data_IF_987673163976
#
_entry.id   IF_987673163976
#
_cell.length_a   1.000
_cell.length_b   1.000
_cell.length_c   1.000
_cell.angle_alpha   90.00
_cell.angle_beta   90.00
_cell.angle_gamma   90.00
#
_symmetry.space_group_name_H-M   'P 1'
#
loop_
_entity.id
_entity.type
_entity.pdbx_description
1 polymer ?
#
# COMPACT_ATOMS: atom_id res chain seq x y z
N UNK A 1 13.45 3.11 -4.05
CA UNK A 1 13.09 4.13 -5.15
C UNK A 1 11.33 4.10 -5.29
N UNK A 2 10.58 2.78 -4.11
CA UNK A 2 9.01 3.08 -4.83
C UNK A 2 8.35 3.58 -3.52
N UNK A 3 9.44 4.22 -2.42
CA UNK A 3 8.49 5.27 -0.84
C UNK A 3 8.75 6.47 -1.78
N UNK A 4 7.83 7.08 -0.88
CA UNK A 4 8.14 8.79 -1.22
C UNK A 4 8.77 9.11 0.39
N UNK A 5 9.38 9.91 0.32
CA UNK A 5 10.54 10.38 1.57
C UNK A 5 9.76 10.20 2.72
N UNK A 6 8.49 10.97 2.78
CA UNK A 6 7.19 10.08 3.86
C UNK A 6 6.90 8.57 4.69
N UNK A 7 7.43 8.19 3.10
CA UNK A 7 6.50 6.65 3.73
C UNK A 7 8.13 5.97 3.49
N UNK A 8 9.03 6.57 3.49
CA UNK A 8 10.88 6.22 4.15
C UNK A 8 10.97 6.50 5.34
N UNK A 9 10.51 7.29 5.42
CA UNK A 9 11.02 7.92 7.10
C UNK A 9 9.62 6.94 8.12
N UNK A 10 8.38 6.55 7.65
CA UNK A 10 7.55 5.45 8.37
C UNK A 10 8.13 4.14 8.59
N UNK A 11 8.69 3.68 7.03
CA UNK A 11 9.40 2.97 7.33
C UNK A 11 10.96 2.60 8.47
N UNK A 12 11.46 4.03 8.47
CA UNK A 12 12.73 3.98 9.26
C UNK A 12 12.91 3.98 10.65
N UNK A 13 11.08 4.49 10.30
CA UNK A 13 10.63 4.34 11.93
C UNK A 13 10.46 2.85 12.93
N UNK A 14 9.74 2.33 11.94
CA UNK A 14 9.05 1.09 12.25
C UNK A 14 10.70 -0.15 12.75
N UNK A 15 11.55 0.15 11.30
CA UNK A 15 13.13 -0.27 11.75
C UNK A 15 13.86 -0.23 13.18
N UNK A 16 13.45 1.06 13.59
CA UNK A 16 14.50 1.54 15.05
C UNK A 16 13.29 1.39 15.58
N UNK A 17 12.21 1.79 16.37
CA UNK A 17 11.48 1.10 17.03
C UNK A 17 11.93 -0.54 17.05
N UNK A 18 11.90 -1.32 16.67
CA UNK A 18 12.58 -2.53 17.19
C UNK A 18 13.95 -2.64 17.30
N UNK A 19 14.68 -2.02 16.52
CA UNK A 19 16.34 -1.72 16.94
C UNK A 19 16.81 -1.14 18.15
N UNK A 20 16.10 -0.04 18.60
CA UNK A 20 16.17 0.35 19.67
C UNK A 20 15.12 -0.06 20.93
N UNK A 21 14.74 -0.60 20.55
CA UNK A 21 13.48 -1.01 21.97
C UNK A 21 12.49 -0.13 22.56
N UNK A 22 11.52 0.91 21.79
CA UNK A 22 11.29 1.88 22.28
C UNK A 22 10.25 2.57 21.22
N UNK A 23 8.82 3.17 21.57
CA UNK A 23 8.33 3.28 21.24
C UNK A 23 8.18 4.86 19.61
N UNK A 24 8.68 5.16 18.60
CA UNK A 24 9.08 5.81 18.27
C UNK A 24 7.73 6.79 17.46
N UNK A 25 7.73 8.07 17.30
CA UNK A 25 7.06 8.97 15.98
C UNK A 25 8.03 9.76 14.97
N UNK A 26 7.01 9.64 14.07
CA UNK A 26 7.27 10.66 13.09
C UNK A 26 6.38 12.07 13.27
N UNK A 27 7.07 12.77 12.66
CA UNK A 27 6.36 14.08 12.38
C UNK A 27 5.39 14.55 10.93
N UNK A 28 4.61 15.24 11.29
CA UNK A 28 4.29 15.97 10.16
C UNK A 28 5.24 16.82 9.35
N UNK A 29 5.14 16.76 7.86
CA UNK A 29 5.48 17.43 7.28
C UNK A 29 5.69 19.15 7.59
N UNK A 30 6.40 20.05 8.15
CA UNK A 30 6.47 21.22 8.63
C UNK A 30 7.85 21.49 9.55
N UNK A 31 8.00 22.95 10.17
CA UNK A 31 9.10 23.27 11.12
C UNK A 31 9.47 22.68 11.97
N UNK A 32 9.36 21.32 11.68
CA UNK A 32 9.86 20.29 13.18
C UNK A 32 11.22 20.95 13.80
N UNK A 33 11.98 21.33 13.12
CA UNK A 33 13.20 22.10 14.02
C UNK A 33 14.19 20.94 13.71
N UNK A 34 13.77 20.04 12.55
CA UNK A 34 15.24 19.20 11.59
C UNK A 34 15.16 17.38 12.74
N UNK A 35 13.88 17.28 13.35
CA UNK A 35 13.80 16.24 14.03
C UNK A 35 13.04 15.32 12.85
N UNK A 36 13.13 14.15 12.10
CA UNK A 36 12.43 13.07 11.61
C UNK A 36 11.87 12.44 12.59
N UNK A 37 12.25 11.78 13.37
CA UNK A 37 12.15 10.83 14.39
C UNK A 37 12.45 10.99 15.73
N UNK A 38 11.19 10.53 16.70
CA UNK A 38 12.01 10.49 18.19
C UNK A 38 10.85 9.58 18.90
N UNK A 39 11.36 9.43 20.44
CA UNK A 39 10.54 8.43 21.26
C UNK A 39 9.08 9.34 21.21
N UNK A 40 8.11 8.61 21.44
CA UNK A 40 6.31 9.30 21.68
C UNK A 40 6.64 10.19 22.81
N UNK A 41 7.24 9.96 23.81
CA UNK A 41 7.25 10.92 24.77
C UNK A 41 7.85 11.66 25.17
N UNK A 42 8.29 12.04 23.75
CA UNK A 42 9.37 13.90 23.29
C UNK A 42 10.22 13.50 25.02
N UNK A 43 10.81 12.80 25.22
CA UNK A 43 12.43 12.64 26.35
C UNK A 43 13.26 13.13 25.73
N UNK A 44 13.38 13.36 24.53
CA UNK A 44 14.90 13.80 23.55
C UNK A 44 16.16 12.79 23.87
N UNK A 45 16.06 11.54 24.16
CA UNK A 45 16.62 10.56 24.34
C UNK A 45 17.41 10.18 22.96
N UNK A 46 16.85 9.89 22.41
CA UNK A 46 16.81 9.24 20.81
C UNK A 46 16.26 10.34 19.88
N UNK A 47 17.12 10.27 18.79
CA UNK A 47 16.88 10.79 17.91
C UNK A 47 17.54 10.27 16.54
N UNK A 48 16.46 10.10 16.07
CA UNK A 48 16.97 9.67 14.35
C UNK A 48 16.68 10.48 12.94
N UNK A 49 17.51 10.64 12.45
CA UNK A 49 17.39 11.59 11.02
C UNK A 49 17.09 10.78 10.23
N UNK A 50 16.29 10.85 9.23
CA UNK A 50 16.74 10.58 7.91
C UNK A 50 16.80 10.82 6.87
N UNK A 51 17.22 10.24 5.70
CA UNK A 51 17.79 10.63 4.55
C UNK A 51 17.79 9.73 3.16
N UNK A 52 16.35 10.17 2.11
CA UNK A 52 15.90 9.00 1.36
C UNK A 52 16.93 9.46 0.68
N UNK A 53 18.29 9.31 0.46
CA UNK A 53 19.29 9.84 -1.00
C UNK A 53 19.80 8.71 -1.52
N UNK A 54 18.42 8.11 -2.63
CA UNK A 54 18.85 6.75 -2.81
C UNK A 54 20.22 7.17 -4.01
N UNK A 55 19.30 7.79 -5.16
CA UNK A 55 20.25 8.02 -6.26
C UNK A 55 21.38 9.32 -6.24
N UNK A 56 21.36 10.07 -5.70
CA UNK A 56 22.36 11.61 -4.65
C UNK A 56 23.59 10.51 -4.68
N UNK A 57 24.53 11.18 -5.37
CA UNK A 57 25.83 11.03 -4.75
C UNK A 57 26.33 11.15 -3.52
N UNK A 58 27.09 10.76 -2.93
CA UNK A 58 27.72 10.38 -1.42
C UNK A 58 28.03 12.05 -1.03
N UNK A 59 28.66 12.85 -1.70
CA UNK A 59 29.10 14.13 -1.15
C UNK A 59 27.60 15.10 -0.86
N UNK A 60 26.61 14.82 -1.85
CA UNK A 60 25.21 15.63 -1.60
C UNK A 60 24.42 15.15 -0.44
N UNK A 61 24.95 14.02 -0.15
CA UNK A 61 23.88 12.96 1.59
C UNK A 61 25.05 13.86 3.18
N UNK A 62 26.69 14.12 2.40
CA UNK A 62 27.32 14.63 3.96
C UNK A 62 26.99 16.11 3.53
N UNK A 63 26.72 16.48 2.71
CA UNK A 63 26.53 17.88 2.77
C UNK A 63 25.26 18.39 3.59
N UNK A 64 24.39 17.59 3.31
CA UNK A 64 23.15 17.59 3.86
C UNK A 64 23.31 17.43 5.56
N UNK A 65 24.27 15.71 5.56
CA UNK A 65 23.94 16.19 7.17
C UNK A 65 25.02 17.26 7.90
N UNK A 66 26.04 17.60 7.19
CA UNK A 66 26.96 18.99 8.08
C UNK A 66 25.67 19.96 8.37
N UNK A 67 24.50 20.09 7.66
CA UNK A 67 23.65 21.05 8.15
C UNK A 67 22.77 21.01 8.81
N UNK A 68 22.54 19.52 9.33
CA UNK A 68 21.78 18.90 10.93
C UNK A 68 22.99 19.17 11.88
N UNK A 69 23.90 19.18 11.64
CA UNK A 69 24.68 19.06 12.54
C UNK A 69 24.61 20.31 13.80
N UNK A 70 24.60 21.85 13.42
CA UNK A 70 23.98 22.80 14.44
C UNK A 70 22.83 22.72 15.42
N UNK A 71 22.08 21.70 14.42
CA UNK A 71 20.82 21.48 14.79
C UNK A 71 20.78 20.57 16.03
N UNK A 72 21.52 19.57 15.93
CA UNK A 72 21.80 18.34 16.91
C UNK A 72 22.58 18.56 17.67
N UNK A 73 23.20 19.64 17.83
CA UNK A 73 23.89 20.25 18.88
C UNK A 73 23.20 21.25 19.61
N UNK A 74 22.32 21.68 19.23
CA UNK A 74 21.10 22.61 19.82
C UNK A 74 20.15 21.68 20.69
N UNK A 75 20.06 20.33 20.38
CA UNK A 75 18.49 19.76 21.19
C UNK A 75 19.82 18.31 21.73
N UNK A 76 20.86 18.28 21.81
CA UNK A 76 22.10 17.40 22.66
C UNK A 76 21.08 16.50 23.14
N UNK A 77 20.90 15.45 21.82
CA UNK A 77 20.00 13.94 22.06
C UNK A 77 21.32 13.08 22.50
N UNK A 78 20.81 11.82 23.41
CA UNK A 78 21.60 11.28 24.16
C UNK A 78 22.44 10.24 23.26
N UNK A 79 20.83 9.61 22.37
CA UNK A 79 21.69 8.58 21.12
C UNK A 79 21.24 9.32 19.73
N UNK A 80 21.95 9.32 18.91
CA UNK A 80 21.94 10.26 17.76
C UNK A 80 21.98 8.85 16.57
N UNK A 81 21.03 8.90 15.58
CA UNK A 81 20.70 7.64 15.01
C UNK A 81 20.26 8.75 13.56
N UNK A 82 21.51 7.87 12.64
CA UNK A 82 21.10 8.32 10.53
C UNK A 82 20.82 6.94 10.25
N UNK A 83 19.19 6.95 9.56
CA UNK A 83 18.69 6.35 8.61
C UNK A 83 18.77 6.87 7.23
N UNK A 84 19.69 6.12 6.51
CA UNK A 84 19.86 6.75 4.65
C UNK A 84 19.54 5.28 3.71
N UNK A 85 18.71 5.91 3.01
CA UNK A 85 18.49 5.07 1.88
C UNK A 85 19.46 4.78 0.38
N UNK A 86 20.96 4.96 1.19
CA UNK A 86 22.04 4.43 0.02
C UNK A 86 23.09 3.79 0.33
N UNK A 87 23.89 2.93 0.00
CA UNK A 87 25.03 2.47 0.29
C UNK A 87 25.96 2.88 0.69
N UNK A 88 26.37 2.50 2.10
CA UNK A 88 27.37 3.26 2.08
C UNK A 88 29.15 2.27 2.30
N UNK A 89 30.20 3.01 2.02
CA UNK A 89 31.22 2.15 2.26
C UNK A 89 31.63 2.51 3.21
N UNK A 90 33.12 1.63 4.09
CA UNK A 90 33.15 1.53 5.70
C UNK A 90 33.54 3.05 5.84
N UNK A 91 34.55 3.74 4.69
CA UNK A 91 35.01 4.86 5.21
C UNK A 91 33.77 6.43 5.37
N UNK A 92 33.04 5.55 4.35
CA UNK A 92 31.53 7.17 4.50
C UNK A 92 30.99 6.94 5.82
N UNK A 93 30.83 5.20 6.47
CA UNK A 93 30.11 5.50 7.67
C UNK A 93 30.56 5.78 8.77
N UNK A 94 32.22 5.51 8.57
CA UNK A 94 33.47 5.75 9.39
C UNK A 94 33.36 7.76 9.82
N UNK A 95 33.39 8.21 8.46
CA UNK A 95 33.12 9.69 8.59
C UNK A 95 31.64 10.16 8.99
N UNK A 96 30.99 10.05 8.67
CA UNK A 96 29.20 10.65 8.83
C UNK A 96 29.73 10.10 10.76
N UNK A 97 30.05 8.70 11.10
CA UNK A 97 30.51 8.90 12.57
C UNK A 97 31.42 10.06 13.48
N UNK A 98 32.44 10.15 12.95
CA UNK A 98 33.44 11.43 13.04
C UNK A 98 33.08 12.62 12.92
N UNK A 99 31.74 12.93 12.45
CA UNK A 99 30.93 13.99 12.34
C UNK A 99 29.87 13.95 13.62
N UNK A 100 28.97 13.01 14.24
CA UNK A 100 28.71 13.23 15.29
C UNK A 100 28.42 12.33 16.02
N UNK A 101 30.06 12.01 16.71
CA UNK A 101 30.67 11.31 17.92
C UNK A 101 30.33 11.66 19.08
N UNK A 102 30.05 12.68 19.39
CA UNK A 102 29.52 13.38 20.54
C UNK A 102 28.00 12.86 21.03
N UNK A 103 27.64 12.41 20.02
CA UNK A 103 25.67 12.11 20.20
C UNK A 103 25.64 10.30 19.48
N UNK A 104 26.52 9.81 19.09
CA UNK A 104 26.47 8.46 18.66
C UNK A 104 27.42 7.58 19.69
N UNK A 105 26.56 6.29 20.01
CA UNK A 105 27.41 5.65 20.57
C UNK A 105 28.31 4.67 20.04
N UNK A 106 28.20 4.62 18.53
CA UNK A 106 29.42 3.77 18.05
C UNK A 106 28.66 3.99 16.64
N UNK A 107 29.57 3.36 15.31
CA UNK A 107 29.50 3.48 13.96
C UNK A 107 28.37 2.60 13.40
N UNK A 108 27.14 1.86 14.29
CA UNK A 108 26.01 1.05 13.76
C UNK A 108 24.77 2.14 14.12
N UNK A 109 25.22 3.15 14.68
CA UNK A 109 24.57 4.23 14.96
C UNK A 109 23.84 4.93 13.36
N UNK A 110 25.13 4.34 12.18
CA UNK A 110 24.74 4.65 10.68
C UNK A 110 24.38 3.44 10.12
N UNK A 111 23.09 3.65 10.00
CA UNK A 111 21.72 2.58 9.38
C UNK A 111 22.10 2.97 7.70
N UNK A 112 22.21 2.67 7.10
CA UNK A 112 22.23 2.32 5.70
C UNK A 112 21.32 1.23 4.88
N UNK A 113 21.28 1.34 3.76
CA UNK A 113 20.69 0.31 3.26
C UNK A 113 20.63 -0.56 3.27
N UNK A 114 22.27 -1.20 3.38
CA UNK A 114 23.38 -2.80 3.92
C UNK A 114 22.26 -3.10 5.02
N UNK A 115 22.36 -2.23 5.86
CA UNK A 115 22.10 -3.09 6.97
C UNK A 115 20.31 -2.85 7.41
N UNK A 116 19.90 -1.65 6.66
CA UNK A 116 18.26 -1.96 6.02
C UNK A 116 18.05 -3.35 5.61
N UNK A 117 18.51 -3.72 4.75
CA UNK A 117 17.87 -5.04 3.83
C UNK A 117 18.80 -6.28 4.75
N UNK A 118 20.02 -6.28 5.82
CA UNK A 118 20.21 -7.40 6.54
C UNK A 118 19.56 -7.64 7.72
N UNK A 119 18.71 -6.50 8.16
CA UNK A 119 17.97 -6.33 9.38
C UNK A 119 16.55 -6.80 8.64
N UNK A 120 15.99 -6.70 7.75
CA UNK A 120 15.05 -7.38 7.39
C UNK A 120 14.56 -8.71 7.18
N UNK A 121 15.73 -9.00 6.49
CA UNK A 121 16.34 -10.65 5.60
C UNK A 121 15.90 -11.75 7.56
N UNK A 122 15.75 -10.80 8.46
CA UNK A 122 15.48 -11.67 9.62
C UNK A 122 14.37 -12.16 9.65
N UNK A 123 13.95 -13.44 10.24
CA UNK A 123 12.55 -14.22 10.42
C UNK A 123 11.63 -13.36 10.67
N UNK A 124 12.20 -12.42 12.18
CA UNK A 124 11.61 -12.06 13.38
C UNK A 124 11.26 -10.85 12.86
N UNK A 125 11.36 -10.28 11.57
CA UNK A 125 11.43 -8.91 11.51
C UNK A 125 10.54 -8.92 9.88
N UNK A 126 10.04 -9.83 9.49
CA UNK A 126 9.08 -10.02 8.16
C UNK A 126 7.86 -9.42 8.07
N UNK A 127 7.25 -9.00 9.34
CA UNK A 127 6.00 -7.96 9.88
C UNK A 127 6.51 -6.55 9.19
N UNK A 128 7.77 -6.08 9.12
CA UNK A 128 8.04 -4.59 8.82
C UNK A 128 7.87 -4.46 7.24
N UNK A 129 8.33 -5.49 6.46
CA UNK A 129 7.92 -5.54 5.14
C UNK A 129 6.50 -5.94 5.07
N UNK A 130 5.77 -7.00 5.19
CA UNK A 130 4.48 -6.38 4.77
C UNK A 130 3.42 -5.62 5.75
N UNK A 131 4.07 -4.88 6.70
CA UNK A 131 3.45 -3.47 6.56
C UNK A 131 3.50 -2.38 5.50
N UNK A 132 4.87 -2.62 5.19
CA UNK A 132 5.80 -1.97 3.87
C UNK A 132 5.56 -2.16 2.82
N UNK A 133 3.99 -2.60 2.18
CA UNK A 133 4.17 -3.09 0.51
C UNK A 133 4.61 -2.95 -0.33
N UNK A 134 4.87 -1.70 -0.77
CA UNK A 134 5.70 -1.06 -1.78
C UNK A 134 6.83 -1.97 -2.00
N UNK A 135 7.66 -1.73 -0.79
CA UNK A 135 8.98 -2.63 -0.86
C UNK A 135 9.27 -4.15 -1.41
N UNK A 136 8.17 -5.10 -0.70
CA UNK A 136 8.00 -6.66 -1.20
C UNK A 136 7.57 -6.50 -2.44
N UNK A 137 6.54 -6.02 -2.81
CA UNK A 137 6.23 -6.00 -4.42
C UNK A 137 7.06 -5.83 -5.52
N UNK A 138 8.25 -5.52 -5.36
CA UNK A 138 9.14 -5.53 -6.37
C UNK A 138 10.02 -6.79 -6.31
N UNK A 139 10.00 -7.53 -5.26
CA UNK A 139 10.57 -9.15 -5.78
C UNK A 139 10.29 -9.50 -6.54
N UNK A 140 10.98 -9.79 -7.63
CA UNK A 140 10.80 -10.35 -8.55
C UNK A 140 9.97 -12.03 -8.27
N UNK A 141 10.21 -12.77 -7.14
CA UNK A 141 9.52 -14.04 -6.94
C UNK A 141 8.20 -13.40 -7.22
N UNK A 142 7.25 -12.07 -6.62
CA UNK A 142 5.83 -12.01 -6.65
C UNK A 142 5.54 -11.69 -8.32
N UNK A 143 6.30 -10.51 -8.97
CA UNK A 143 6.04 -10.38 -10.54
C UNK A 143 6.42 -11.57 -11.34
N UNK A 144 7.51 -12.31 -11.03
CA UNK A 144 7.21 -14.02 -11.80
C UNK A 144 6.36 -14.87 -11.54
N UNK A 145 5.64 -15.15 -10.17
CA UNK A 145 4.30 -15.52 -9.72
C UNK A 145 3.29 -14.79 -10.76
N UNK A 146 3.17 -14.06 -10.95
CA UNK A 146 1.99 -13.13 -11.61
C UNK A 146 2.71 -13.20 -12.89
N UNK A 147 3.13 -12.81 -13.36
CA UNK A 147 3.61 -13.71 -15.25
C UNK A 147 3.49 -15.03 -15.74
N UNK A 148 3.86 -15.76 -14.48
CA UNK A 148 3.86 -17.25 -15.10
C UNK A 148 2.37 -17.84 -15.34
N UNK A 149 1.65 -17.15 -14.64
CA UNK A 149 0.35 -17.87 -14.94
C UNK A 149 -0.55 -17.49 -16.59
N UNK A 150 -0.95 -18.88 -16.71
CA UNK A 150 -2.35 -18.63 -17.66
C UNK A 150 -3.12 -17.58 -17.82
N UNK A 151 -3.12 -16.50 -17.88
CA UNK A 151 -3.49 -15.12 -17.26
C UNK A 151 -4.82 -14.30 -18.65
N UNK A 152 -5.90 -14.48 -18.60
CA UNK A 152 -5.99 -13.76 -19.79
C UNK A 152 -5.86 -12.52 -20.16
N UNK A 153 -5.84 -11.80 -21.64
CA UNK A 153 -4.80 -10.57 -21.97
C UNK A 153 -5.91 -9.44 -20.74
N UNK A 154 -6.91 -9.10 -20.19
CA UNK A 154 -7.43 -8.85 -19.36
C UNK A 154 -6.93 -8.33 -17.74
N UNK A 155 -6.26 -9.16 -17.20
CA UNK A 155 -5.27 -9.45 -16.13
C UNK A 155 -3.63 -9.36 -16.51
N UNK A 156 -3.12 -9.44 -17.37
CA UNK A 156 -2.19 -8.65 -18.17
C UNK A 156 -1.78 -7.10 -17.80
N UNK A 157 -2.96 -6.71 -18.43
CA UNK A 157 -3.54 -5.28 -18.64
C UNK A 157 -3.30 -4.57 -17.31
N UNK A 158 -4.43 -5.00 -16.36
CA UNK A 158 -4.25 -5.32 -15.12
C UNK A 158 -3.42 -5.13 -14.14
N UNK A 159 -2.39 -6.13 -14.27
CA UNK A 159 -1.08 -5.94 -14.08
C UNK A 159 -0.14 -5.05 -13.94
N UNK A 160 0.22 -4.85 -15.18
CA UNK A 160 0.75 -3.54 -15.97
C UNK A 160 0.60 -2.47 -15.50
N UNK A 161 -0.96 -2.12 -15.66
CA UNK A 161 -1.18 -0.81 -14.51
C UNK A 161 -0.77 -0.70 -12.76
N UNK A 162 -1.33 -1.51 -12.42
CA UNK A 162 -0.63 -1.63 -10.88
C UNK A 162 0.97 -1.47 -10.88
N UNK A 163 1.87 -1.90 -11.38
CA UNK A 163 2.58 -2.02 -11.83
C UNK A 163 3.26 -0.22 -11.55
N UNK A 164 2.93 0.16 -12.13
CA UNK A 164 2.97 1.65 -12.36
C UNK A 164 2.40 2.57 -11.74
N UNK A 165 1.63 2.47 -11.05
CA UNK A 165 0.66 3.05 -10.48
C UNK A 165 0.49 2.77 -8.34
N UNK A 166 1.34 1.95 -8.31
CA UNK A 166 1.06 1.29 -7.19
C UNK A 166 2.25 2.38 -6.38
N UNK A 167 3.18 3.07 -6.24
CA UNK A 167 3.67 3.82 -6.02
C UNK A 167 2.92 5.18 -5.90
N UNK A 168 1.72 5.81 -6.42
CA UNK A 168 1.00 6.34 -6.18
C UNK A 168 -0.05 5.85 -4.37
N UNK A 169 -0.21 4.53 -4.58
CA UNK A 169 -1.32 4.63 -3.50
C UNK A 169 -0.80 4.71 -2.05
N UNK A 170 -1.67 5.08 -1.28
CA UNK A 170 -1.67 5.22 0.10
C UNK A 170 -2.68 4.29 0.40
N UNK A 171 -2.14 3.43 1.44
CA UNK A 171 -3.04 3.01 2.63
C UNK A 171 -3.89 3.93 3.69
N UNK A 172 -5.04 3.25 2.84
CA UNK A 172 -6.16 4.07 3.65
C UNK A 172 -7.28 2.82 4.18
N UNK A 173 -7.55 3.63 5.00
CA UNK A 173 -8.83 3.31 6.33
C UNK A 173 -9.52 2.18 5.68
N UNK A 174 -9.96 2.36 4.20
CA UNK A 174 -10.66 0.87 3.50
C UNK A 174 -9.51 -0.09 3.31
N UNK A 175 -8.32 0.30 3.05
CA UNK A 175 -7.62 -1.11 2.85
C UNK A 175 -7.55 -2.14 3.27
N UNK A 176 -7.05 -1.46 5.06
CA UNK A 176 -7.20 -2.42 6.41
C UNK A 176 -8.91 -2.78 6.10
N UNK A 177 -9.46 -2.15 6.47
CA UNK A 177 -10.93 -3.00 6.39
C UNK A 177 -11.51 -3.90 5.52
N UNK A 178 -11.17 -3.60 3.64
CA UNK A 178 -11.56 -4.48 2.94
C UNK A 178 -10.66 -5.74 3.01
N UNK A 179 -9.33 -5.22 3.35
CA UNK A 179 -8.53 -6.42 3.66
C UNK A 179 -9.20 -7.64 5.07
N UNK A 180 -9.57 -7.40 5.63
CA UNK A 180 -10.06 -7.87 6.76
C UNK A 180 -11.09 -8.51 6.51
N UNK A 181 -12.40 -8.02 5.75
CA UNK A 181 -13.74 -8.40 5.21
C UNK A 181 -13.47 -9.58 4.48
N UNK A 182 -12.52 -9.14 3.37
CA UNK A 182 -12.23 -10.91 2.43
C UNK A 182 -11.54 -11.88 3.30
N UNK A 183 -10.70 -11.27 3.74
CA UNK A 183 -9.83 -12.68 4.93
C UNK A 183 -11.16 -13.33 5.78
N UNK A 184 -12.27 -12.57 5.98
CA UNK A 184 -13.27 -13.46 6.89
C UNK A 184 -14.26 -13.83 6.47
N UNK A 185 -14.96 -12.92 5.76
CA UNK A 185 -16.29 -13.07 4.70
C UNK A 185 -15.92 -13.59 3.45
N UNK A 186 -14.87 -13.88 2.68
CA UNK A 186 -14.48 -13.97 1.71
C UNK A 186 -15.04 -13.81 0.10
N UNK A 187 -15.98 -12.33 0.39
CA UNK A 187 -16.51 -11.69 -0.54
C UNK A 187 -16.68 -10.16 0.19
N UNK A 188 -16.75 -9.04 -1.04
CA UNK A 188 -16.28 -7.52 -0.79
C UNK A 188 -16.88 -6.92 -1.79
N UNK A 189 -17.29 -5.92 -1.73
CA UNK A 189 -18.74 -5.16 -2.67
C UNK A 189 -18.00 -3.67 -1.90
N UNK A 190 -17.04 -2.88 -2.71
CA UNK A 190 -16.79 -1.61 -3.12
C UNK A 190 -17.31 -0.67 -3.60
N UNK A 191 -18.62 0.42 -2.81
CA UNK A 191 -19.79 0.99 -3.35
C UNK A 191 -18.59 2.35 -3.21
N UNK A 192 -18.64 3.54 -4.16
CA UNK A 192 -18.57 4.91 -4.40
C UNK A 192 -18.13 5.82 -5.49
N UNK A 193 -18.29 6.79 -5.54
CA UNK A 193 -18.81 8.08 -7.18
C UNK A 193 -17.44 7.66 -7.64
N UNK A 194 -17.50 8.53 -8.82
CA UNK A 194 -16.42 7.89 -9.99
C UNK A 194 -14.88 9.03 -9.12
N UNK A 195 -13.93 8.10 -9.08
CA UNK A 195 -12.79 8.97 -8.84
C UNK A 195 -12.82 8.66 -7.50
N UNK A 196 -12.95 8.34 -6.28
CA UNK A 196 -13.00 8.02 -5.26
C UNK A 196 -11.76 6.77 -4.92
N UNK A 197 -11.18 6.05 -5.89
CA UNK A 197 -10.36 5.34 -5.59
C UNK A 197 -10.79 3.61 -5.77
N UNK A 198 -11.45 3.42 -6.13
CA UNK A 198 -12.67 2.09 -5.65
C UNK A 198 -11.20 0.98 -6.85
N UNK A 199 -11.22 1.27 -8.25
CA UNK A 199 -10.27 0.55 -8.96
C UNK A 199 -8.88 0.32 -8.30
N UNK A 200 -8.65 1.46 -7.72
CA UNK A 200 -7.10 1.37 -7.19
C UNK A 200 -7.17 0.83 -6.19
N UNK A 201 -7.84 0.83 -5.24
CA UNK A 201 -7.81 0.02 -3.67
C UNK A 201 -8.23 -1.74 -4.20
N UNK A 202 -8.96 -1.93 -5.42
CA UNK A 202 -9.78 -3.37 -5.99
C UNK A 202 -7.65 -3.47 -6.28
N UNK A 203 -7.48 -3.09 -6.95
CA UNK A 203 -6.00 -3.98 -7.44
C UNK A 203 -5.06 -3.54 -5.86
N UNK A 204 -5.21 -3.10 -5.33
CA UNK A 204 -4.17 -2.98 -4.33
C UNK A 204 -4.44 -4.31 -3.05
N UNK A 205 -5.71 -5.00 -2.84
CA UNK A 205 -6.32 -6.03 -2.72
C UNK A 205 -5.84 -6.99 -3.28
N UNK A 206 -6.37 -7.19 -4.70
CA UNK A 206 -5.72 -8.13 -5.34
C UNK A 206 -4.36 -8.70 -5.73
N UNK A 207 -3.18 -7.29 -5.58
CA UNK A 207 -2.08 -7.67 -5.21
C UNK A 207 -1.84 -7.94 -4.00
N UNK A 208 -1.77 -7.71 -3.00
CA UNK A 208 -1.92 -8.53 -1.76
C UNK A 208 -1.66 -9.56 -1.55
N UNK A 209 -3.40 -10.24 -1.89
CA UNK A 209 -3.85 -11.23 -2.01
C UNK A 209 -2.99 -12.63 -2.99
N UNK A 210 -2.68 -12.14 -4.30
CA UNK A 210 -1.56 -12.37 -5.65
C UNK A 210 -0.29 -13.09 -4.50
N UNK A 211 0.60 -11.76 -3.64
CA UNK A 211 1.24 -12.18 -2.94
C UNK A 211 1.24 -13.75 -1.56
N UNK A 212 0.25 -13.98 -1.30
CA UNK A 212 -0.34 -14.58 -0.34
C UNK A 212 -0.72 -16.01 -1.13
N UNK A 213 -0.27 -16.07 -2.59
CA UNK A 213 -0.79 -17.08 -3.58
C UNK A 213 -1.66 -17.28 -4.03
N UNK A 214 -2.73 -16.76 -3.66
CA UNK A 214 -3.78 -16.58 -4.58
C UNK A 214 -3.75 -15.75 -6.11
N UNK A 215 -4.59 -17.13 -7.44
CA UNK A 215 -4.55 -16.54 -8.58
C UNK A 215 -5.69 -15.48 -8.95
N UNK A 216 -5.44 -14.51 -9.72
CA UNK A 216 -5.94 -13.37 -9.92
C UNK A 216 -7.00 -13.74 -10.94
N UNK A 217 -8.01 -13.38 -11.07
CA UNK A 217 -9.18 -13.43 -12.44
C UNK A 217 -10.06 -12.48 -12.66
N UNK A 218 -9.37 -11.67 -13.48
CA UNK A 218 -9.87 -10.42 -13.50
C UNK A 218 -10.87 -9.68 -14.58
N UNK A 219 -11.74 -9.31 -14.70
CA UNK A 219 -12.74 -8.67 -15.68
C UNK A 219 -13.05 -7.36 -15.48
N UNK A 220 -13.24 -6.76 -16.46
CA UNK A 220 -13.96 -5.02 -16.60
C UNK A 220 -15.72 -5.43 -16.97
N UNK A 221 -15.44 -6.06 -17.95
CA UNK A 221 -17.23 -6.26 -18.78
C UNK A 221 -18.18 -6.86 -18.22
N UNK A 222 -18.08 -7.31 -17.26
CA UNK A 222 -18.49 -8.30 -16.30
C UNK A 222 -19.18 -9.87 -17.17
N UNK A 223 -18.09 -10.06 -18.14
CA UNK A 223 -18.00 -11.15 -18.91
C UNK A 223 -18.06 -12.28 -18.26
N UNK A 224 -19.09 -12.83 -17.20
CA UNK A 224 -18.55 -13.77 -16.25
C UNK A 224 -18.61 -15.25 -16.70
N UNK A 225 -19.27 -15.44 -18.13
CA UNK A 225 -18.51 -16.72 -18.97
C UNK A 225 -17.26 -17.44 -18.80
N UNK A 226 -16.83 -16.22 -18.83
CA UNK A 226 -15.33 -16.29 -19.55
C UNK A 226 -14.82 -16.65 -18.27
N UNK A 227 -15.14 -15.97 -17.15
CA UNK A 227 -14.42 -16.23 -16.20
C UNK A 227 -14.81 -17.31 -15.43
N UNK A 228 -15.82 -17.94 -15.66
CA UNK A 228 -16.52 -18.77 -15.26
C UNK A 228 -15.75 -20.29 -15.58
N UNK A 229 -15.28 -19.91 -17.00
CA UNK A 229 -14.28 -21.52 -17.49
C UNK A 229 -12.65 -20.97 -17.52
N UNK A 230 -12.27 -19.99 -16.30
CA UNK A 230 -10.93 -19.96 -16.49
C UNK A 230 -10.95 -20.39 -14.84
N UNK A 231 -12.16 -20.11 -14.17
CA UNK A 231 -12.10 -20.70 -12.52
C UNK A 231 -11.45 -22.28 -12.59
N UNK A 232 -10.76 -22.60 -11.53
CA UNK A 232 -10.33 -24.07 -11.17
C UNK A 232 -11.32 -24.77 -10.70
N UNK A 233 -11.15 -26.33 -11.18
CA UNK A 233 -12.50 -26.91 -10.38
C UNK A 233 -12.15 -27.72 -9.25
N UNK A 234 -10.53 -27.34 -8.99
CA UNK A 234 -10.29 -27.27 -8.04
C UNK A 234 -10.53 -26.99 -6.63
N UNK A 235 -11.14 -27.11 -5.49
CA UNK A 235 -11.58 -26.49 -4.05
C UNK A 235 -10.57 -25.82 -3.88
N UNK A 236 -9.60 -26.58 -3.21
CA UNK A 236 -8.12 -26.17 -2.53
C UNK A 236 -7.29 -25.06 -3.17
N UNK A 237 -7.74 -25.08 -4.43
CA UNK A 237 -7.02 -23.92 -5.06
C UNK A 237 -7.33 -22.51 -4.80
N UNK A 238 -6.47 -21.81 -4.31
CA UNK A 238 -6.71 -20.39 -3.87
C UNK A 238 -6.47 -19.13 -4.94
N UNK A 239 -7.86 -18.68 -5.19
CA UNK A 239 -8.38 -18.09 -6.14
C UNK A 239 -9.37 -16.81 -5.79
N UNK A 240 -8.76 -15.31 -6.49
CA UNK A 240 -9.63 -14.41 -6.22
C UNK A 240 -9.86 -13.56 -7.40
N UNK A 241 -11.32 -13.59 -7.43
CA UNK A 241 -11.59 -13.16 -8.41
C UNK A 241 -12.19 -11.77 -8.35
N UNK A 242 -12.00 -10.44 -9.37
CA UNK A 242 -12.15 -9.08 -9.58
C UNK A 242 -13.27 -9.15 -10.59
N UNK A 243 -14.72 -8.21 -10.43
CA UNK A 243 -15.18 -7.82 -11.25
C UNK A 243 -15.14 -6.16 -11.34
N UNK A 244 -14.60 -5.17 -11.73
CA UNK A 244 -14.03 -4.22 -11.62
C UNK A 244 -15.50 -3.82 -12.96
N UNK A 245 -16.11 -2.56 -12.00
CA UNK A 245 -17.46 -2.21 -12.83
C UNK A 245 -18.53 -3.06 -13.20
N UNK A 246 -18.53 -3.93 -12.05
CA UNK A 246 -19.05 -4.96 -12.21
C UNK A 246 -21.09 -4.83 -12.76
N UNK A 247 -21.62 -3.63 -12.48
CA UNK A 247 -22.92 -3.25 -12.72
C UNK A 247 -22.57 -1.72 -13.61
N UNK A 248 -21.75 -2.12 -14.54
CA UNK A 248 -21.38 -0.93 -15.04
C UNK A 248 -22.69 -0.31 -16.11
N UNK A 249 -22.63 0.63 -17.06
CA UNK A 249 -23.64 1.32 -17.83
C UNK A 249 -24.45 0.22 -18.53
N UNK A 250 -24.01 -0.89 -18.93
CA UNK A 250 -24.73 -1.93 -19.80
C UNK A 250 -25.35 -2.46 -19.03
N UNK A 251 -25.40 -2.82 -17.65
CA UNK A 251 -26.04 -3.87 -16.48
C UNK A 251 -27.35 -3.67 -16.86
N UNK A 252 -28.05 -2.37 -17.26
CA UNK A 252 -29.32 -2.66 -17.32
C UNK A 252 -29.68 -2.82 -19.19
N UNK A 253 -29.23 -2.71 -20.11
CA UNK A 253 -29.11 -3.61 -21.05
C UNK A 253 -29.19 -5.07 -21.36
N UNK A 254 -28.76 -5.62 -20.37
CA UNK A 254 -28.23 -7.17 -20.29
C UNK A 254 -29.16 -8.15 -19.23
N UNK A 255 -30.21 -8.38 -19.88
CA UNK A 255 -31.19 -9.44 -19.47
C UNK A 255 -31.05 -9.89 -18.07
N UNK A 256 -31.74 -10.87 -17.68
CA UNK A 256 -31.92 -11.30 -16.63
C UNK A 256 -31.05 -12.62 -16.57
N UNK A 257 -30.19 -13.14 -17.61
CA UNK A 257 -28.84 -14.09 -17.30
C UNK A 257 -28.09 -13.88 -16.82
N UNK A 258 -27.38 -12.52 -16.73
CA UNK A 258 -26.33 -12.32 -16.51
C UNK A 258 -26.67 -11.73 -14.71
N UNK A 259 -27.38 -11.52 -14.49
CA UNK A 259 -28.03 -11.29 -12.92
C UNK A 259 -27.83 -12.78 -12.15
N UNK A 260 -28.58 -13.85 -12.79
CA UNK A 260 -28.16 -15.29 -12.86
C UNK A 260 -26.97 -15.82 -12.62
N UNK A 261 -26.06 -15.17 -13.67
CA UNK A 261 -24.60 -15.99 -13.64
C UNK A 261 -23.90 -14.84 -12.36
N UNK A 262 -24.25 -14.03 -11.96
CA UNK A 262 -23.42 -13.43 -10.61
C UNK A 262 -23.77 -14.14 -9.51
N UNK A 263 -24.99 -14.52 -9.79
CA UNK A 263 -25.94 -15.25 -8.43
C UNK A 263 -25.53 -16.39 -8.40
N UNK A 264 -24.95 -17.32 -9.25
CA UNK A 264 -24.31 -18.50 -9.74
C UNK A 264 -23.00 -18.25 -9.09
N UNK A 265 -22.21 -17.47 -9.42
CA UNK A 265 -20.64 -17.43 -9.30
C UNK A 265 -20.44 -16.75 -7.67
N UNK A 266 -21.50 -16.23 -6.71
CA UNK A 266 -21.48 -15.84 -5.48
C UNK A 266 -21.66 -16.97 -4.55
N UNK A 267 -22.93 -17.95 -5.26
CA UNK A 267 -23.25 -18.81 -4.70
C UNK A 267 -21.64 -19.98 -4.51
N UNK A 268 -21.31 -20.07 -5.54
CA UNK A 268 -20.34 -21.07 -5.65
C UNK A 268 -19.17 -20.67 -5.09
N UNK A 269 -18.32 -19.40 -5.10
CA UNK A 269 -17.32 -19.01 -3.72
C UNK A 269 -18.14 -19.13 -2.30
N UNK A 270 -19.19 -18.97 -1.85
CA UNK A 270 -20.14 -19.24 -0.64
C UNK A 270 -19.63 -20.86 -0.53
N UNK A 271 -19.48 -21.91 -1.13
CA UNK A 271 -19.15 -23.49 -1.10
C UNK A 271 -17.63 -23.56 -0.84
N UNK A 272 -16.74 -22.81 -1.37
CA UNK A 272 -15.49 -22.44 -1.53
C UNK A 272 -14.30 -21.47 -0.64
N UNK A 273 -13.87 -22.00 0.12
CA UNK A 273 -13.39 -21.32 0.90
C UNK A 273 -12.08 -20.67 0.50
N UNK A 274 -11.22 -21.32 -0.03
CA UNK A 274 -10.29 -21.04 -1.27
C UNK A 274 -10.52 -19.92 -2.30
N UNK A 275 -12.14 -20.05 -2.68
CA UNK A 275 -12.22 -19.02 -3.49
C UNK A 275 -12.39 -17.39 -2.54
N UNK A 276 -11.85 -16.04 -3.38
CA UNK A 276 -12.48 -14.73 -2.45
C UNK A 276 -13.28 -13.81 -3.93
N UNK A 277 -13.95 -13.12 -3.72
CA UNK A 277 -14.51 -11.94 -4.72
C UNK A 277 -14.29 -10.65 -4.37
N UNK A 278 -13.91 -9.94 -4.89
CA UNK A 278 -13.98 -8.20 -5.08
C UNK A 278 -14.72 -7.86 -6.15
N UNK A 279 -15.72 -7.12 -5.85
CA UNK A 279 -16.82 -5.95 -6.81
C UNK A 279 -16.76 -5.02 -6.60
N UNK A 280 -17.20 -3.68 -7.78
CA UNK A 280 -16.81 -3.02 -7.51
C UNK A 280 -17.89 -2.03 -8.44
N UNK A 281 -18.68 -0.95 -7.89
CA UNK A 281 -19.66 -0.39 -8.69
C UNK A 281 -20.00 0.86 -7.83
N UNK A 282 -20.40 2.00 -9.26
CA UNK A 282 -20.96 3.16 -8.55
C UNK A 282 -22.22 2.93 -7.67
N UNK A 283 -22.05 4.04 -6.69
CA UNK A 283 -23.38 3.81 -5.77
C UNK A 283 -24.66 3.97 -6.36
N UNK A 284 -24.19 4.92 -7.20
CA UNK A 284 -26.42 5.62 -8.21
C UNK A 284 -26.35 3.80 -8.84
N UNK A 285 -25.78 3.18 -9.42
CA UNK A 285 -25.92 2.09 -10.63
C UNK A 285 -26.19 0.70 -9.69
N UNK A 286 -25.91 0.70 -8.25
CA UNK A 286 -25.66 -0.03 -6.91
C UNK A 286 -27.58 0.01 -6.51
N UNK A 287 -27.48 1.13 -6.38
CA UNK A 287 -29.08 1.50 -5.62
C UNK A 287 -30.27 1.40 -7.07
N UNK A 288 -29.94 1.95 -8.13
CA UNK A 288 -30.78 1.30 -9.55
C UNK A 288 -30.55 0.11 -9.98
N UNK A 289 -29.81 -0.67 -9.16
CA UNK A 289 -30.12 -2.20 -9.64
C UNK A 289 -30.68 -2.64 -8.67
N UNK A 290 -30.77 -2.44 -7.61
CA UNK A 290 -31.79 -3.12 -6.46
C UNK A 290 -33.17 -2.03 -6.61
N UNK A 291 -33.22 -1.56 -7.22
CA UNK A 291 -35.05 -0.73 -7.62
C UNK A 291 -35.54 -1.44 -8.83
N UNK A 292 -34.31 -1.79 -9.67
CA UNK A 292 -35.47 -2.38 -10.44
C UNK A 292 -35.39 -4.13 -10.60
N UNK A 293 -34.25 -4.42 -9.75
CA UNK A 293 -34.56 -6.20 -9.88
C UNK A 293 -34.82 -6.27 -8.16
N UNK A 294 -36.05 -7.33 -8.53
CA UNK A 294 -36.42 -7.96 -6.61
C UNK A 294 -35.49 -8.42 -6.49
N UNK A 295 -34.76 -9.81 -7.26
CA UNK A 295 -34.20 -10.78 -7.11
C UNK A 295 -32.85 -10.52 -6.56
N UNK A 296 -31.83 -9.22 -7.21
CA UNK A 296 -30.91 -8.59 -6.95
C UNK A 296 -31.32 -7.60 -5.83
N UNK A 297 -31.84 -6.81 -5.10
CA UNK A 297 -32.09 -6.63 -4.28
C UNK A 297 -32.24 -7.76 -2.85
N UNK A 298 -33.16 -8.51 -3.53
CA UNK A 298 -32.99 -9.73 -2.06
C UNK A 298 -31.36 -10.38 -1.63
N UNK A 299 -31.15 -10.51 -3.14
CA UNK A 299 -29.88 -11.34 -3.39
C UNK A 299 -28.57 -10.63 -2.05
N UNK A 300 -28.85 -8.75 -2.21
CA UNK A 300 -27.95 -8.20 -1.68
C UNK A 300 -28.25 -7.62 -0.21
N UNK A 301 -29.56 -8.31 0.05
CA UNK A 301 -29.63 -7.71 1.34
C UNK A 301 -29.90 -9.24 2.71
N UNK A 302 -29.63 -10.58 1.75
CA UNK A 302 -29.66 -11.95 2.06
C UNK A 302 -28.78 -11.74 3.15
N UNK A 303 -28.64 -11.78 4.52
CA UNK A 303 -27.93 -12.18 5.58
C UNK A 303 -27.10 -13.76 5.55
N UNK A 304 -27.84 -14.61 4.97
CA UNK A 304 -27.16 -15.63 4.70
C UNK A 304 -26.02 -15.53 3.60
N UNK A 305 -26.26 -14.62 2.97
CA UNK A 305 -25.37 -14.09 1.77
C UNK A 305 -24.22 -13.02 2.01
N UNK A 306 -22.96 -13.31 2.35
CA UNK A 306 -22.15 -13.14 3.24
C UNK A 306 -21.35 -11.33 2.35
N UNK A 307 -22.00 -10.96 1.61
CA UNK A 307 -21.29 -9.90 0.94
C UNK A 307 -21.05 -8.64 1.89
N UNK A 308 -20.02 -8.33 1.99
CA UNK A 308 -19.72 -7.21 2.83
C UNK A 308 -19.71 -5.66 1.88
N UNK A 309 -19.94 -4.71 2.09
CA UNK A 309 -20.38 -3.57 1.23
C UNK A 309 -19.17 -2.57 2.42
N UNK A 310 -18.28 -1.75 1.54
CA UNK A 310 -17.10 -1.13 1.64
C UNK A 310 -18.16 0.71 1.01
N UNK A 311 -18.49 1.32 1.55
CA UNK A 311 -18.80 2.88 0.84
C UNK A 311 -17.69 3.83 1.28
N UNK A 312 -17.07 3.95 0.31
CA UNK A 312 -16.32 4.76 0.06
C UNK A 312 -16.55 6.62 -0.18
N UNK A 313 -17.25 6.69 0.96
CA UNK A 313 -17.51 8.10 1.29
C UNK A 313 -16.67 9.41 1.50
N UNK A 314 -15.64 9.18 2.42
CA UNK A 314 -14.89 10.27 2.33
C UNK A 314 -13.16 9.38 3.04
N UNK A 315 -12.23 10.12 2.31
CA UNK A 315 -11.34 10.08 2.87
C UNK A 315 -10.97 11.01 4.29
N UNK A 316 -10.11 10.75 5.32
CA UNK A 316 -9.95 12.40 6.05
C UNK A 316 -9.07 13.09 5.35
N UNK A 317 -8.61 14.03 6.06
CA UNK A 317 -8.05 14.97 5.20
C UNK A 317 -6.88 14.74 5.41
N UNK A 318 -6.05 13.76 6.60
CA UNK A 318 -4.61 13.28 6.42
C UNK A 318 -4.54 12.20 5.33
N UNK A 319 -5.78 11.47 4.82
CA UNK A 319 -5.11 10.41 3.91
C UNK A 319 -5.78 11.21 2.66
N UNK A 320 -6.73 12.35 2.46
CA UNK A 320 -6.56 12.94 1.16
C UNK A 320 -5.16 13.84 1.00
N UNK A 321 -4.43 13.86 1.67
CA UNK A 321 -3.24 15.05 2.19
C UNK A 321 -2.25 14.02 1.62
N UNK A 322 -2.14 12.48 2.30
CA UNK A 322 -0.75 11.51 1.82
C UNK A 322 -1.26 11.18 0.14
N UNK A 323 -2.21 11.05 -0.03
CA UNK A 323 -2.40 10.77 -2.00
C UNK A 323 -1.53 11.86 -2.55
N UNK A 324 -2.51 13.13 -2.16
CA UNK A 324 -2.32 14.10 -2.94
C UNK A 324 -0.41 14.55 -2.81
N UNK A 325 -0.02 14.70 -1.70
CA UNK A 325 1.45 14.52 -1.46
C UNK A 325 2.40 13.19 -2.67
N UNK A 326 1.57 12.41 -2.60
CA UNK A 326 2.08 11.07 -3.34
C UNK A 326 2.21 11.47 -5.02
N UNK A 327 1.36 12.18 -5.41
CA UNK A 327 1.31 11.87 -6.69
C UNK A 327 1.87 13.44 -7.00
N UNK A 328 1.80 14.49 -6.37
CA UNK A 328 3.30 15.48 -6.54
C UNK A 328 4.47 15.07 -6.60
N UNK A 329 5.01 14.32 -5.48
CA UNK A 329 6.40 13.65 -5.19
C UNK A 329 6.88 12.45 -6.37
N UNK A 330 5.66 12.03 -6.92
CA UNK A 330 6.23 11.03 -8.36
C UNK A 330 6.20 11.57 -9.67
N UNK A 331 5.19 12.91 -10.29
CA UNK A 331 5.30 13.66 -11.04
C UNK A 331 6.73 14.68 -11.13
N UNK A 332 7.07 14.74 -9.74
CA UNK A 332 8.66 15.47 -10.38
C UNK A 332 8.72 16.56 -10.30
N UNK A 333 7.11 17.43 -9.94
CA UNK A 333 7.10 18.65 -9.95
C UNK A 333 8.10 19.79 -9.12
N UNK A 334 8.78 20.53 -9.97
CA UNK A 334 9.27 21.13 -9.09
C UNK A 334 8.77 21.80 -7.96
N UNK A 335 10.17 22.00 -6.56
CA UNK A 335 9.78 22.33 -5.42
C UNK A 335 8.66 24.03 -5.41
N UNK A 336 9.43 24.82 -6.57
CA UNK A 336 8.69 25.84 -6.38
C UNK A 336 7.22 26.53 -6.85
N UNK A 337 7.23 25.25 -7.22
CA UNK A 337 5.14 24.99 -7.87
C UNK A 337 4.55 24.59 -5.95
N UNK A 338 5.33 23.78 -4.93
CA UNK A 338 4.80 23.35 -4.11
C UNK A 338 4.12 24.68 -2.95
N UNK A 339 4.85 25.54 -3.54
CA UNK A 339 4.92 26.90 -2.40
C UNK A 339 3.58 27.88 -2.71
N UNK A 340 2.62 27.08 -3.87
CA UNK A 340 1.54 27.90 -4.49
C UNK A 340 0.34 27.09 -4.55
N UNK A 341 0.34 25.30 -4.06
CA UNK A 341 -0.55 24.35 -3.49
C UNK A 341 -0.84 24.43 -1.76
N UNK A 342 0.50 25.08 -1.24
CA UNK A 342 -0.44 25.34 0.33
C UNK A 342 -0.93 26.48 0.77
N UNK A 343 -1.48 26.71 -0.06
CA UNK A 343 -2.29 28.29 0.21
C UNK A 343 -4.22 27.90 -0.17
#
# INVERSE_FOLDING_TARGET
>A
ANLSDFEFELFCRDIMERKIGCPLRCFAPGRDGGVDITETKLSGKHMVQVKHYIDSPYPTLLSSLKKELPKVRQKQPQHYYICCGKKLTACNISEIYQLFSDYMDDAEAVVDLMEIDRFLHKKENADILERHYKLWLESTSVLERLGNQDIAIDCDAFFYRIEKEQKLFVKTKYYEEGRKLLEKEHMLMLLGDPGVGKTMLTKMLALAFAAEGYRIRYTTNGELADLKRALSADRERKELIVLDDCLGQHYFKMQETKENELLALVKYIMRNPAKLLIMNSRVTIFHEAKERSCDFRYFMEDENIKIRKIEMNGLDEEEKGRIFYNHLYFAEIPEEYYRNVSK
#
